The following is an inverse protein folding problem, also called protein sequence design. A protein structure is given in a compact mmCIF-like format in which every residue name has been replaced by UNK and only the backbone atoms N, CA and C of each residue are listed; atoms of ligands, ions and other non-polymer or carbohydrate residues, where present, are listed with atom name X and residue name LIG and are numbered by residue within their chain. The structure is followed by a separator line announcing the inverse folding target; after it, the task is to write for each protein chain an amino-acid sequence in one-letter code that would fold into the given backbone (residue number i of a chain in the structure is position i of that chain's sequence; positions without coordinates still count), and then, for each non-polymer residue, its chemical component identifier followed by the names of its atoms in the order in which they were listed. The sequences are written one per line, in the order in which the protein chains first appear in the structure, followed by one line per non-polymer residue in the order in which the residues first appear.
data_IF_498875986782
#
_entry.id   IF_498875986782
#
_cell.length_a   1.000
_cell.length_b   1.000
_cell.length_c   1.000
_cell.angle_alpha   90.00
_cell.angle_beta   90.00
_cell.angle_gamma   90.00
#
_symmetry.space_group_name_H-M   'P 1'
#
loop_
_entity.id
_entity.type
_entity.pdbx_description
1 polymer ?
#
# COMPACT_ATOMS: atom_id res chain seq x y z
N UNK A 1 -8.49 -12.95 -55.03
CA UNK A 1 -7.25 -13.30 -54.19
C UNK A 1 -7.89 -12.66 -52.86
N UNK A 2 -8.00 -13.52 -51.67
CA UNK A 2 -8.52 -12.65 -50.50
C UNK A 2 -7.79 -11.82 -49.62
N UNK A 3 -8.74 -10.34 -49.56
CA UNK A 3 -8.38 -9.25 -48.87
C UNK A 3 -8.52 -10.00 -47.49
N UNK A 4 -7.09 -10.07 -46.33
CA UNK A 4 -7.23 -10.45 -45.32
C UNK A 4 -7.56 -9.39 -44.67
N UNK A 5 -8.67 -9.09 -43.97
CA UNK A 5 -8.63 -7.72 -42.92
C UNK A 5 -7.65 -7.79 -41.95
N UNK A 6 -7.07 -7.34 -41.72
CA UNK A 6 -6.11 -7.11 -40.53
C UNK A 6 -6.64 -6.07 -39.43
N UNK A 7 -7.36 -6.80 -38.60
CA UNK A 7 -7.72 -5.37 -37.64
C UNK A 7 -6.75 -5.50 -36.84
N UNK A 8 -6.18 -3.85 -36.69
CA UNK A 8 -5.36 -3.66 -35.85
C UNK A 8 -5.43 -3.54 -34.24
N UNK A 9 -4.80 -4.48 -33.52
CA UNK A 9 -5.08 -4.66 -32.29
C UNK A 9 -4.59 -3.12 -31.42
N UNK A 10 -6.10 -2.47 -31.18
CA UNK A 10 -5.47 -1.05 -30.49
C UNK A 10 -5.38 -1.84 -28.90
N UNK A 11 -3.85 -1.46 -28.83
CA UNK A 11 -3.76 -1.65 -26.72
C UNK A 11 -4.07 0.03 -26.55
N UNK A 12 -4.80 -0.56 -25.51
CA UNK A 12 -5.45 0.98 -24.74
C UNK A 12 -4.24 0.90 -23.88
N UNK A 13 -3.10 1.94 -24.07
CA UNK A 13 -1.63 1.64 -23.35
C UNK A 13 -2.27 2.71 -22.33
N UNK A 14 -2.92 2.03 -21.12
CA UNK A 14 -3.19 3.10 -19.98
C UNK A 14 -1.39 3.74 -19.92
N UNK A 15 -1.49 5.13 -19.46
CA UNK A 15 -0.06 5.84 -19.32
C UNK A 15 0.46 5.40 -17.62
N UNK A 16 0.94 4.52 -17.31
CA UNK A 16 1.43 4.01 -15.96
C UNK A 16 1.32 5.28 -15.31
N UNK A 17 1.26 6.05 -14.62
CA UNK A 17 1.87 7.34 -13.72
C UNK A 17 3.29 6.23 -12.90
N UNK A 18 4.57 6.88 -13.69
CA UNK A 18 5.70 6.44 -12.93
C UNK A 18 6.13 7.47 -11.56
N UNK A 19 5.31 8.39 -11.95
CA UNK A 19 5.58 9.45 -10.47
C UNK A 19 5.30 8.86 -8.77
N UNK A 20 4.23 8.06 -8.78
CA UNK A 20 4.50 7.09 -7.23
C UNK A 20 5.21 5.83 -7.61
N UNK A 21 5.89 6.08 -8.04
CA UNK A 21 6.83 4.45 -7.82
C UNK A 21 8.10 4.58 -6.99
N UNK A 22 7.74 3.81 -5.81
CA UNK A 22 8.59 3.96 -4.76
C UNK A 22 9.85 3.64 -5.09
N UNK A 23 11.02 4.17 -4.94
CA UNK A 23 12.33 3.37 -5.10
C UNK A 23 12.77 2.04 -4.75
N UNK A 24 13.30 1.60 -5.70
CA UNK A 24 13.94 -0.17 -5.18
C UNK A 24 14.04 -0.23 -3.79
N UNK A 25 15.14 1.07 -3.67
CA UNK A 25 16.11 1.29 -2.19
C UNK A 25 15.32 1.60 -1.23
N UNK A 26 14.15 1.82 -1.52
CA UNK A 26 13.73 2.71 -0.17
C UNK A 26 12.98 1.69 0.92
N UNK A 27 12.91 2.59 1.99
CA UNK A 27 12.93 1.27 3.34
C UNK A 27 11.92 1.42 3.08
N UNK A 28 10.75 2.14 3.10
CA UNK A 28 9.32 1.74 2.58
C UNK A 28 8.98 0.25 1.99
N UNK A 29 9.96 -0.19 1.29
CA UNK A 29 9.48 -1.22 0.45
C UNK A 29 10.03 -2.40 1.73
N UNK A 30 11.16 -2.65 2.14
CA UNK A 30 11.90 -3.14 3.28
C UNK A 30 10.64 -3.36 4.24
N UNK A 31 10.13 -2.31 4.93
CA UNK A 31 9.13 -2.15 5.71
C UNK A 31 7.87 -3.06 5.64
N UNK A 32 7.37 -2.69 4.42
CA UNK A 32 6.02 -3.77 3.66
C UNK A 32 6.72 -4.69 3.67
N UNK A 33 7.53 -5.72 3.21
CA UNK A 33 7.66 -6.48 3.23
C UNK A 33 8.09 -7.17 4.39
N UNK A 34 8.44 -6.70 5.33
CA UNK A 34 8.11 -7.44 6.78
C UNK A 34 7.34 -7.62 7.23
N UNK A 35 6.28 -6.26 7.02
CA UNK A 35 4.82 -6.34 7.31
C UNK A 35 3.91 -7.72 7.03
N UNK A 36 4.27 -7.83 5.76
CA UNK A 36 3.62 -8.43 4.79
C UNK A 36 3.65 -10.11 5.60
N UNK A 37 4.60 -9.90 6.41
CA UNK A 37 4.83 -11.30 6.71
C UNK A 37 4.68 -11.73 8.08
N UNK A 38 3.57 -10.54 9.11
CA UNK A 38 3.53 -10.60 10.43
C UNK A 38 1.46 -10.75 10.41
N UNK A 39 1.63 -11.89 11.40
CA UNK A 39 0.19 -12.17 11.81
C UNK A 39 -0.95 -10.63 12.36
N UNK A 40 -1.85 -10.51 11.99
CA UNK A 40 -2.54 -9.42 12.39
C UNK A 40 -3.79 -9.80 13.28
N UNK A 41 -3.56 -11.61 13.50
CA UNK A 41 -5.02 -11.50 13.88
C UNK A 41 -5.18 -11.21 15.51
N UNK A 42 -4.52 -10.84 15.96
CA UNK A 42 -4.48 -9.90 17.18
C UNK A 42 -4.51 -8.44 17.37
N UNK A 43 -4.39 -7.82 16.47
CA UNK A 43 -4.35 -6.44 16.23
C UNK A 43 -5.68 -6.35 15.95
N UNK A 44 -6.37 -7.04 14.92
CA UNK A 44 -7.49 -6.85 14.39
C UNK A 44 -8.67 -7.08 15.20
N UNK A 45 -8.45 -8.25 16.45
CA UNK A 45 -9.64 -8.56 17.38
C UNK A 45 -9.67 -7.57 18.04
N UNK A 46 -8.62 -6.35 18.46
CA UNK A 46 -8.54 -5.39 19.39
C UNK A 46 -9.46 -4.02 18.83
N UNK A 47 -9.76 -4.06 17.24
CA UNK A 47 -10.33 -3.67 16.37
C UNK A 47 -11.96 -3.81 16.82
N UNK A 48 -13.16 -2.49 16.98
CA UNK A 48 -14.56 -2.69 17.45
C UNK A 48 -14.98 -3.12 15.94
N UNK A 49 -15.44 -4.40 15.76
CA UNK A 49 -16.47 -4.58 14.93
C UNK A 49 -18.00 -3.63 14.67
N UNK A 50 -18.58 -3.28 15.82
CA UNK A 50 -19.19 -2.78 15.97
C UNK A 50 -19.10 -1.26 16.69
N UNK A 51 -19.59 -0.10 15.77
CA UNK A 51 -19.75 0.82 15.96
C UNK A 51 -19.49 1.87 14.76
N UNK A 52 -18.33 3.21 14.74
CA UNK A 52 -17.73 3.28 13.57
C UNK A 52 -16.50 2.90 13.14
N UNK A 53 -16.61 2.03 11.62
CA UNK A 53 -15.60 1.35 11.20
C UNK A 53 -14.12 2.52 11.09
N UNK A 54 -13.04 2.17 11.67
CA UNK A 54 -12.16 3.06 11.82
C UNK A 54 -11.91 3.47 9.62
N UNK A 55 -11.06 4.78 9.53
CA UNK A 55 -11.29 4.96 8.09
C UNK A 55 -9.75 4.91 7.79
N UNK A 56 -9.10 3.99 7.95
CA UNK A 56 -8.09 3.13 7.62
C UNK A 56 -8.00 1.76 8.13
N UNK A 57 -7.24 0.71 7.67
CA UNK A 57 -6.96 -0.57 8.41
C UNK A 57 -6.29 -0.33 9.44
N UNK A 58 -6.23 -0.91 10.41
CA UNK A 58 -5.55 -1.64 11.74
C UNK A 58 -3.83 -1.24 11.04
N UNK A 59 -3.39 -2.63 10.34
CA UNK A 59 -2.06 -3.38 9.71
C UNK A 59 -1.75 -1.56 9.08
N UNK A 60 -2.37 -0.90 7.91
CA UNK A 60 -2.09 0.55 7.61
C UNK A 60 -1.63 1.50 8.65
N UNK A 61 -2.37 2.01 9.73
CA UNK A 61 -1.93 2.50 11.16
C UNK A 61 -0.79 2.11 11.32
N UNK A 62 -0.56 0.95 11.54
CA UNK A 62 0.36 -0.20 12.49
C UNK A 62 1.69 0.42 11.26
N UNK A 63 1.54 0.10 10.07
CA UNK A 63 2.54 0.62 9.09
C UNK A 63 3.27 2.01 9.17
N UNK A 64 2.23 3.03 9.33
CA UNK A 64 2.66 4.71 9.72
C UNK A 64 2.83 4.51 10.77
N UNK A 65 2.79 4.12 12.21
CA UNK A 65 3.50 4.40 13.43
C UNK A 65 4.65 3.55 13.34
N UNK A 66 5.29 2.11 12.01
CA UNK A 66 6.64 1.62 12.74
C UNK A 66 7.62 2.61 11.70
N UNK A 67 6.74 2.92 10.55
CA UNK A 67 7.82 3.95 9.45
C UNK A 67 7.72 5.48 10.31
N UNK A 68 7.11 5.81 10.93
CA UNK A 68 6.98 7.07 12.11
C UNK A 68 8.36 6.83 12.69
N UNK A 69 8.48 5.69 13.35
CA UNK A 69 9.47 5.45 14.60
C UNK A 69 10.62 4.76 14.04
N UNK A 70 11.25 4.25 12.58
CA UNK A 70 12.01 4.45 11.85
C UNK A 70 12.90 5.50 11.55
N UNK A 71 11.74 6.54 11.44
CA UNK A 71 11.87 7.94 10.84
C UNK A 71 12.46 8.55 12.06
N UNK A 72 12.59 8.30 13.15
CA UNK A 72 12.87 8.96 14.65
C UNK A 72 11.58 9.89 15.19
N UNK A 73 10.31 9.82 14.49
CA UNK A 73 9.09 9.97 14.72
C UNK A 73 7.93 9.66 15.83
N UNK A 74 8.36 9.68 17.12
CA UNK A 74 8.09 8.77 18.13
C UNK A 74 6.29 9.40 18.96
N UNK A 75 6.30 10.69 18.54
CA UNK A 75 4.92 11.21 18.99
C UNK A 75 4.12 10.98 17.92
N UNK A 76 2.66 10.28 18.23
CA UNK A 76 1.29 10.54 17.54
C UNK A 76 1.00 11.63 16.93
N UNK A 77 1.39 12.82 17.54
CA UNK A 77 0.94 14.21 17.44
C UNK A 77 1.75 14.79 16.12
N UNK A 78 3.08 14.01 16.10
CA UNK A 78 3.49 14.33 14.95
C UNK A 78 3.92 13.83 14.13
N UNK A 79 3.03 12.52 14.23
CA UNK A 79 2.59 11.58 12.72
C UNK A 79 1.39 12.34 12.07
N UNK A 80 0.66 12.94 12.77
CA UNK A 80 -0.42 13.68 12.55
C UNK A 80 0.18 14.95 11.37
#
# INVERSE_FOLDING_TARGET
MKKNNIIPIHQIGFPISFENIILDDDSVRMLYDVMEGLDYTELNKTYSTIGRNPALLPETMFAIIVYGYMEGIYSSRALE
#
